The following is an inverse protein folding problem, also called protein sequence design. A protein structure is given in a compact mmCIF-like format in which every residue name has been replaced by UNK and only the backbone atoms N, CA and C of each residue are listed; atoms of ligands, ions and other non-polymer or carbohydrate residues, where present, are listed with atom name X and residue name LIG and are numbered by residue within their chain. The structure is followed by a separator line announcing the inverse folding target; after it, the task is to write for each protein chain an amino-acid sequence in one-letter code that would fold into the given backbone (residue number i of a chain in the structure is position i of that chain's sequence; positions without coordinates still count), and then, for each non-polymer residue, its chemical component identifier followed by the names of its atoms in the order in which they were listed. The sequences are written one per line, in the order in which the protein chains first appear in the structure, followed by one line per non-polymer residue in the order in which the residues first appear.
data_IF_469587959858
#
_entry.id   IF_469587959858
#
_cell.length_a   1.000
_cell.length_b   1.000
_cell.length_c   1.000
_cell.angle_alpha   90.00
_cell.angle_beta   90.00
_cell.angle_gamma   90.00
#
_symmetry.space_group_name_H-M   'P 1'
#
loop_
_entity.id
_entity.type
_entity.pdbx_description
1 polymer ?
#
# COMPACT_ATOMS: atom_id res chain seq x y z
N UNK A 1 21.76 -22.48 -4.47
CA UNK A 1 20.73 -22.48 -3.68
C UNK A 1 20.77 -21.39 -3.13
N UNK A 2 19.59 -20.56 -3.06
CA UNK A 2 19.29 -19.28 -2.35
C UNK A 2 19.12 -19.96 -1.09
N UNK A 3 19.53 -19.07 0.08
CA UNK A 3 19.80 -19.25 1.48
C UNK A 3 18.43 -18.20 2.15
N UNK A 4 18.52 -16.87 1.82
CA UNK A 4 17.89 -16.19 1.88
C UNK A 4 16.93 -14.94 0.63
N UNK A 5 16.12 -14.76 0.93
CA UNK A 5 15.61 -13.70 -0.54
C UNK A 5 14.87 -12.42 0.95
N UNK A 6 15.11 -11.34 0.09
CA UNK A 6 14.92 -10.04 0.89
C UNK A 6 13.52 -9.33 0.14
N UNK A 7 12.41 -9.01 0.56
CA UNK A 7 11.79 -8.42 0.13
C UNK A 7 11.48 -6.68 1.03
N UNK A 8 11.40 -6.02 0.01
CA UNK A 8 10.90 -4.57 0.86
C UNK A 8 10.78 -3.79 -0.47
N UNK A 9 10.26 -2.18 -0.06
CA UNK A 9 10.13 -0.95 -0.28
C UNK A 9 8.92 -1.20 -1.59
N UNK A 10 8.37 -1.81 -1.99
CA UNK A 10 7.19 -2.13 -2.29
C UNK A 10 5.85 -3.00 -2.52
N UNK A 11 4.85 -3.19 -2.26
CA UNK A 11 3.91 -4.08 -2.04
C UNK A 11 4.05 -5.20 -2.88
N UNK A 12 3.85 -6.46 -2.18
CA UNK A 12 3.60 -7.59 -2.95
C UNK A 12 2.49 -8.32 -2.58
N UNK A 13 1.59 -8.68 -4.08
CA UNK A 13 0.24 -9.14 -3.39
C UNK A 13 0.45 -10.39 -2.90
N UNK A 14 -0.32 -10.98 -1.66
CA UNK A 14 -0.78 -11.69 -0.59
C UNK A 14 -0.74 -13.28 -1.59
N UNK A 15 -1.40 -13.34 -2.86
CA UNK A 15 -1.06 -14.76 -2.84
C UNK A 15 0.37 -14.74 -3.89
N UNK A 16 0.92 -13.86 -4.45
CA UNK A 16 2.03 -13.64 -5.35
C UNK A 16 3.67 -14.40 -4.20
N UNK A 17 3.26 -13.67 -2.77
CA UNK A 17 3.86 -13.99 -1.83
C UNK A 17 3.90 -15.37 -1.52
N UNK A 18 3.01 -16.44 -1.21
CA UNK A 18 2.13 -17.14 -1.34
C UNK A 18 3.02 -18.35 -1.83
N UNK A 19 2.72 -18.04 -3.33
CA UNK A 19 3.12 -18.91 -4.25
C UNK A 19 5.00 -18.92 -4.25
N UNK A 20 5.59 -17.81 -3.65
CA UNK A 20 7.12 -17.82 -3.62
C UNK A 20 7.30 -18.58 -2.80
N UNK A 21 6.85 -18.36 -1.77
CA UNK A 21 6.96 -19.45 -0.20
C UNK A 21 6.99 -21.01 -0.51
N UNK A 22 5.71 -21.07 -1.02
CA UNK A 22 5.80 -22.35 -1.39
C UNK A 22 7.03 -23.13 -2.71
N UNK A 23 7.25 -22.16 -3.28
CA UNK A 23 8.27 -22.37 -4.62
C UNK A 23 9.61 -22.37 -3.92
N UNK A 24 10.16 -21.37 -3.22
CA UNK A 24 11.27 -21.47 -2.78
C UNK A 24 11.70 -22.12 -1.08
N UNK A 25 10.45 -22.17 -0.31
CA UNK A 25 10.84 -22.56 1.08
C UNK A 25 10.83 -21.29 1.29
N UNK A 26 10.87 -21.57 3.13
CA UNK A 26 10.20 -20.42 3.91
C UNK A 26 11.46 -19.58 4.19
N UNK A 27 12.38 -19.16 2.88
CA UNK A 27 13.33 -18.12 3.14
C UNK A 27 13.25 -16.56 2.65
N UNK A 28 12.32 -16.11 2.65
CA UNK A 28 11.85 -15.08 2.50
C UNK A 28 11.64 -14.06 3.90
N UNK A 29 12.36 -12.94 4.00
CA UNK A 29 12.45 -11.90 4.81
C UNK A 29 11.55 -10.65 4.30
N UNK A 30 10.75 -9.77 5.30
CA UNK A 30 9.95 -8.95 4.84
C UNK A 30 10.41 -7.91 5.39
N UNK A 31 10.45 -6.52 5.03
CA UNK A 31 10.43 -5.36 5.90
C UNK A 31 10.36 -4.08 5.65
N UNK A 32 9.76 -3.31 6.16
CA UNK A 32 9.53 -2.06 6.19
C UNK A 32 9.86 -0.94 7.13
N UNK A 33 10.49 -0.02 6.16
CA UNK A 33 11.55 1.11 6.73
C UNK A 33 11.66 1.92 5.91
N UNK A 34 11.48 3.26 6.60
CA UNK A 34 11.97 4.53 5.63
C UNK A 34 13.59 5.08 5.87
N UNK A 35 14.18 5.66 5.01
CA UNK A 35 15.34 6.31 5.16
C UNK A 35 15.34 7.56 6.25
N UNK A 36 14.75 7.99 6.34
CA UNK A 36 14.23 8.64 7.48
C UNK A 36 14.56 7.87 8.79
N UNK A 37 14.64 6.70 8.93
CA UNK A 37 15.30 5.98 10.15
C UNK A 37 14.08 6.33 11.54
N UNK A 38 13.26 6.10 11.35
CA UNK A 38 12.09 6.65 12.00
C UNK A 38 11.69 5.08 12.95
N UNK A 39 11.46 4.03 11.68
CA UNK A 39 10.67 2.74 12.65
C UNK A 39 11.51 1.85 11.53
N UNK A 40 11.38 0.53 12.02
CA UNK A 40 11.75 -0.78 11.08
C UNK A 40 10.99 -2.12 11.49
N UNK A 41 10.15 -1.84 11.14
CA UNK A 41 9.33 -3.37 10.99
C UNK A 41 9.86 -4.51 10.06
N UNK A 42 9.96 -6.02 10.87
CA UNK A 42 10.56 -6.83 10.13
C UNK A 42 9.54 -8.22 10.34
N UNK A 43 9.71 -9.02 9.45
CA UNK A 43 8.80 -10.43 9.81
C UNK A 43 10.05 -11.66 8.82
N UNK A 44 9.84 -12.61 9.14
CA UNK A 44 9.91 -13.68 8.08
C UNK A 44 9.26 -14.66 7.73
N UNK A 45 9.07 -15.78 6.58
CA UNK A 45 8.15 -16.09 5.99
C UNK A 45 7.38 -16.88 7.03
N UNK A 46 7.73 -17.47 7.72
CA UNK A 46 6.79 -18.23 9.01
C UNK A 46 5.94 -17.09 10.05
N UNK A 47 6.54 -15.94 10.42
CA UNK A 47 5.49 -15.13 11.12
C UNK A 47 4.31 -14.25 9.77
N UNK A 48 4.78 -14.18 8.52
CA UNK A 48 4.11 -13.84 7.42
C UNK A 48 3.13 -14.86 7.04
N UNK A 49 3.30 -16.11 7.00
CA UNK A 49 2.38 -16.85 6.45
C UNK A 49 1.16 -17.02 7.54
N UNK A 50 1.66 -16.85 9.42
CA UNK A 50 0.81 -16.50 10.46
C UNK A 50 -0.73 -15.83 10.28
N UNK A 51 -0.05 -14.66 9.61
CA UNK A 51 0.07 -12.85 9.91
C UNK A 51 -0.15 -12.60 8.28
N UNK A 52 -1.13 -13.22 7.33
CA UNK A 52 -0.64 -12.82 5.86
C UNK A 52 -1.17 -10.99 5.46
N UNK A 53 -0.28 -10.73 5.05
CA UNK A 53 -0.35 -9.55 4.34
C UNK A 53 0.36 -8.53 5.34
N UNK A 54 1.19 -8.75 6.70
CA UNK A 54 1.82 -8.17 7.24
C UNK A 54 3.20 -7.59 6.40
N UNK A 55 3.30 -6.63 7.01
CA UNK A 55 5.31 -6.44 7.05
C UNK A 55 5.61 -6.89 8.38
N UNK A 56 5.08 -6.97 9.33
CA UNK A 56 5.72 -7.71 10.77
C UNK A 56 5.50 -6.93 11.86
N UNK A 57 7.00 -7.20 12.57
CA UNK A 57 6.47 -6.37 13.88
C UNK A 57 7.28 -5.39 14.06
N UNK A 58 7.21 -4.53 15.02
CA UNK A 58 8.48 -3.44 15.32
C UNK A 58 9.66 -4.51 15.80
N UNK A 59 11.20 -3.52 14.99
CA UNK A 59 11.90 -4.04 16.10
C UNK A 59 12.64 -2.58 16.24
N UNK A 60 12.51 -1.38 15.83
CA UNK A 60 12.64 -0.47 15.98
C UNK A 60 11.74 0.98 15.65
N UNK A 61 11.40 1.78 16.92
CA UNK A 61 10.69 2.34 16.82
C UNK A 61 9.18 1.88 17.46
N UNK A 62 7.89 2.52 17.89
CA UNK A 62 7.11 1.94 18.42
C UNK A 62 6.19 2.44 17.44
N UNK A 63 5.37 1.76 16.72
CA UNK A 63 4.29 1.95 16.28
C UNK A 63 2.65 2.59 16.50
N UNK A 64 2.51 3.60 16.19
CA UNK A 64 1.04 3.91 16.73
C UNK A 64 0.12 4.54 15.31
N UNK A 65 -1.26 4.04 15.23
CA UNK A 65 -2.09 3.88 14.07
C UNK A 65 -3.10 5.62 14.85
N UNK A 66 -2.89 6.39 14.00
CA UNK A 66 -3.86 7.56 14.38
C UNK A 66 -4.64 8.31 13.23
N UNK A 67 -5.62 8.69 13.90
CA UNK A 67 -7.13 9.39 13.22
C UNK A 67 -5.84 10.52 12.49
N UNK A 68 -7.11 11.87 11.47
CA UNK A 68 -6.65 12.57 10.98
C UNK A 68 -6.08 14.05 11.71
N UNK A 69 -6.50 13.80 13.54
CA UNK A 69 -6.29 14.72 14.15
C UNK A 69 -4.95 14.25 14.94
N UNK A 70 -4.65 13.31 15.05
CA UNK A 70 -3.24 12.53 15.66
C UNK A 70 -3.96 11.86 16.65
N UNK A 71 -5.20 11.63 16.81
CA UNK A 71 -5.88 10.33 17.94
C UNK A 71 -5.52 9.19 18.08
N UNK A 72 -4.77 8.37 19.01
CA UNK A 72 -4.89 7.09 18.61
C UNK A 72 -5.91 6.14 18.48
N UNK A 73 -5.84 5.22 17.35
CA UNK A 73 -7.14 4.51 17.08
C UNK A 73 -7.01 3.03 17.62
N UNK A 74 -8.26 3.00 17.98
CA UNK A 74 -8.53 0.73 18.87
C UNK A 74 -7.65 -0.02 17.30
N UNK A 75 -7.08 -0.79 18.22
CA UNK A 75 -6.33 -2.11 17.14
C UNK A 75 -7.17 -2.52 16.12
N UNK A 76 -7.06 -2.48 15.19
CA UNK A 76 -7.77 -3.06 13.68
C UNK A 76 -8.46 -1.93 12.97
N UNK A 77 -8.18 -0.79 13.26
CA UNK A 77 -8.61 0.45 12.81
C UNK A 77 -7.91 1.17 11.85
N UNK A 78 -8.16 1.46 10.74
CA UNK A 78 -6.97 1.83 9.80
C UNK A 78 -6.70 3.45 9.93
N UNK A 79 -5.58 3.98 9.78
CA UNK A 79 -4.81 5.06 10.06
C UNK A 79 -3.60 6.00 10.36
N UNK A 80 -3.40 6.66 9.92
CA UNK A 80 -1.68 7.42 9.59
C UNK A 80 -0.47 6.42 10.38
N UNK A 81 0.43 5.77 10.09
CA UNK A 81 1.71 5.23 11.06
C UNK A 81 2.45 6.18 11.30
N UNK A 82 2.35 6.37 13.08
CA UNK A 82 3.45 7.40 13.61
C UNK A 82 4.47 6.57 14.30
N UNK A 83 5.29 6.81 14.29
CA UNK A 83 6.64 5.92 15.21
C UNK A 83 7.34 6.60 16.24
N UNK A 84 6.94 6.29 17.23
CA UNK A 84 7.93 6.66 18.41
C UNK A 84 9.02 6.16 18.62
N UNK A 85 10.28 7.45 18.64
CA UNK A 85 11.47 6.80 18.58
C UNK A 85 12.05 8.35 18.37
N UNK A 86 13.69 8.23 18.69
CA UNK A 86 14.36 9.02 18.78
C UNK A 86 15.11 9.95 17.53
N UNK A 87 14.34 9.70 16.09
CA UNK A 87 14.95 10.18 14.84
C UNK A 87 14.70 11.05 14.66
N UNK A 88 15.99 12.46 14.68
CA UNK A 88 15.77 13.78 14.45
C UNK A 88 16.00 13.87 12.79
N UNK A 89 15.29 13.58 12.15
CA UNK A 89 15.64 13.45 10.57
C UNK A 89 15.03 14.92 10.20
N UNK A 90 15.29 15.61 8.88
CA UNK A 90 14.72 16.42 8.32
C UNK A 90 15.18 16.42 7.04
N UNK A 91 13.96 17.17 5.99
CA UNK A 91 13.92 17.00 4.68
C UNK A 91 14.49 17.88 4.15
N UNK A 92 15.83 17.95 2.88
CA UNK A 92 16.77 19.07 2.66
C UNK A 92 15.82 19.79 1.43
N UNK A 93 15.84 21.49 2.92
CA UNK A 93 15.36 22.59 2.15
C UNK A 93 13.57 22.28 2.14
N UNK A 94 12.98 21.64 2.86
CA UNK A 94 11.66 21.94 2.99
C UNK A 94 11.17 21.48 4.20
N UNK A 95 11.22 22.52 4.84
CA UNK A 95 10.80 22.87 6.41
C UNK A 95 9.14 22.41 6.50
N UNK A 96 8.65 22.79 5.29
CA UNK A 96 6.94 22.41 5.33
C UNK A 96 6.89 21.10 5.43
N UNK A 97 7.64 19.70 4.61
CA UNK A 97 7.54 18.36 5.18
C UNK A 97 7.69 18.01 5.89
N UNK A 98 9.16 18.35 6.84
CA UNK A 98 9.53 18.24 7.76
C UNK A 98 8.51 18.45 9.50
N UNK A 99 8.02 19.51 9.08
CA UNK A 99 7.03 19.70 9.75
C UNK A 99 5.84 18.97 9.87
N UNK A 100 5.47 18.47 9.05
CA UNK A 100 4.31 17.90 8.67
C UNK A 100 4.77 16.36 9.03
N UNK A 101 5.69 15.56 8.60
CA UNK A 101 6.24 14.82 9.10
C UNK A 101 5.92 14.58 10.95
N UNK A 102 5.96 15.66 11.55
CA UNK A 102 5.90 15.27 13.37
C UNK A 102 4.73 15.27 13.65
N UNK A 103 4.07 14.75 14.74
CA UNK A 103 3.37 14.59 15.28
C UNK A 103 2.35 15.77 16.21
N UNK A 104 1.63 16.24 15.90
CA UNK A 104 1.29 17.60 16.42
C UNK A 104 0.87 17.91 17.99
N UNK A 105 1.06 16.66 18.61
CA UNK A 105 1.20 16.65 20.02
C UNK A 105 2.25 16.01 20.60
N UNK A 106 2.85 14.99 20.20
CA UNK A 106 3.73 13.96 20.71
C UNK A 106 5.05 14.18 19.80
N UNK A 107 6.25 15.06 20.70
CA UNK A 107 7.07 15.80 19.77
C UNK A 107 8.48 14.69 19.17
N UNK A 108 8.45 13.18 19.66
CA UNK A 108 8.96 11.93 19.66
C UNK A 108 8.68 11.55 18.71
N UNK A 109 6.90 11.12 18.02
CA UNK A 109 6.64 11.27 16.97
C UNK A 109 7.00 11.77 15.94
N UNK A 110 6.80 10.49 14.81
CA UNK A 110 7.34 10.99 13.20
C UNK A 110 6.51 9.88 12.30
N UNK A 111 5.98 10.33 11.39
CA UNK A 111 5.15 9.48 10.18
C UNK A 111 6.15 9.48 8.59
N UNK A 112 6.19 8.72 8.26
CA UNK A 112 6.41 8.56 6.68
C UNK A 112 5.41 9.31 5.61
N UNK A 113 3.70 9.00 6.33
CA UNK A 113 2.86 9.22 5.27
C UNK A 113 2.00 7.92 5.06
N UNK A 114 2.23 7.44 5.57
CA UNK A 114 1.92 5.25 5.02
C UNK A 114 0.80 5.28 6.10
N UNK A 115 -0.38 4.81 5.64
CA UNK A 115 -1.95 4.30 6.21
C UNK A 115 -1.53 2.90 6.85
N UNK A 116 -2.05 2.37 7.97
CA UNK A 116 -2.08 0.47 8.17
C UNK A 116 -2.64 0.59 9.07
N UNK A 117 -3.21 -0.49 9.80
CA UNK A 117 -3.12 -0.74 10.96
C UNK A 117 -2.50 -2.07 11.81
N UNK A 118 -2.54 -1.77 13.09
CA UNK A 118 -1.90 -3.54 13.89
C UNK A 118 -2.94 -3.98 13.91
N UNK A 119 -2.71 -5.55 14.33
CA UNK A 119 -3.47 -6.41 14.74
C UNK A 119 -3.19 -6.62 16.36
N UNK A 120 -4.36 -7.49 17.21
CA UNK A 120 -4.02 -7.72 18.24
C UNK A 120 -2.93 -8.36 18.94
N UNK A 121 -1.55 -8.81 17.99
CA UNK A 121 -0.47 -9.64 18.38
C UNK A 121 0.71 -8.47 17.75
N UNK A 122 0.54 -7.32 17.53
CA UNK A 122 1.13 -5.88 17.24
C UNK A 122 2.01 -6.55 15.76
N UNK A 123 1.59 -7.11 15.10
CA UNK A 123 1.57 -7.15 13.53
C UNK A 123 1.14 -5.39 12.61
N UNK A 124 2.37 -5.50 12.02
CA UNK A 124 1.84 -4.14 11.27
C UNK A 124 1.26 -4.31 9.54
N UNK A 125 0.29 -3.93 9.13
CA UNK A 125 -0.10 -4.00 7.85
C UNK A 125 -0.76 -2.32 7.27
N UNK A 126 0.20 -2.59 6.10
CA UNK A 126 0.26 -1.38 5.36
C UNK A 126 -1.30 -1.48 4.37
N UNK A 127 -1.92 -0.24 3.97
CA UNK A 127 -3.22 0.17 3.59
C UNK A 127 -2.30 0.35 2.29
N UNK A 128 -2.00 1.96 2.28
CA UNK A 128 -1.61 2.69 1.11
C UNK A 128 -0.61 3.60 1.63
N UNK A 129 -0.56 5.19 1.19
CA UNK A 129 -0.01 6.45 1.15
C UNK A 129 -1.34 7.20 1.42
N UNK A 130 -1.00 8.31 2.13
CA UNK A 130 -2.26 8.98 2.53
C UNK A 130 -2.27 10.07 1.59
N UNK A 131 -1.02 10.05 0.61
CA UNK A 131 -0.92 10.91 -0.66
C UNK A 131 -2.03 10.42 -1.92
N UNK A 132 -1.77 9.39 -2.00
CA UNK A 132 -2.86 8.64 -3.30
C UNK A 132 -4.03 7.94 -2.99
N UNK A 133 -4.80 8.89 -1.49
CA UNK A 133 -6.09 8.44 -0.96
C UNK A 133 -6.97 8.81 -1.98
N UNK A 134 -7.66 8.40 -2.25
CA UNK A 134 -9.11 8.71 -3.38
C UNK A 134 -10.08 9.30 -2.81
N UNK A 135 -10.76 10.34 -2.56
CA UNK A 135 -12.06 10.37 -1.72
C UNK A 135 -13.32 10.62 -2.64
N UNK A 136 -13.80 9.80 -2.48
CA UNK A 136 -14.98 9.71 -3.55
C UNK A 136 -16.44 9.62 -2.83
N UNK A 137 -17.55 10.53 -3.05
CA UNK A 137 -18.55 10.64 -1.94
C UNK A 137 -18.37 10.59 -0.52
N UNK A 138 -17.01 10.88 -0.31
CA UNK A 138 -16.69 11.36 1.52
C UNK A 138 -16.49 9.79 2.15
N UNK A 139 -15.74 8.74 0.81
CA UNK A 139 -15.54 7.40 1.64
C UNK A 139 -13.84 7.85 0.93
N UNK A 140 -13.18 7.24 2.26
CA UNK A 140 -11.38 6.97 1.64
C UNK A 140 -11.54 5.36 0.95
N UNK A 141 -10.35 5.86 -0.21
CA UNK A 141 -10.28 4.95 -1.20
C UNK A 141 -8.87 4.71 -1.09
N UNK A 142 -8.56 3.63 -1.19
CA UNK A 142 -6.55 3.24 -1.07
C UNK A 142 -6.71 2.56 -2.78
N UNK A 143 -6.17 2.83 -3.66
CA UNK A 143 -6.09 2.77 -4.67
C UNK A 143 -5.22 1.01 -4.75
N UNK A 144 -4.34 0.69 -3.83
CA UNK A 144 -3.01 -0.08 -2.97
C UNK A 144 -4.28 -1.87 -3.52
N UNK A 145 -5.53 -1.42 -2.84
CA UNK A 145 -6.15 -2.50 -2.69
C UNK A 145 -6.78 -2.94 -3.83
N UNK A 146 -6.88 -2.09 -4.65
CA UNK A 146 -7.67 -2.31 -6.16
C UNK A 146 -6.57 -2.87 -6.83
N UNK A 147 -5.24 -2.10 -6.93
CA UNK A 147 -4.20 -2.53 -7.80
C UNK A 147 -3.69 -4.05 -7.47
N UNK A 148 -3.44 -4.32 -6.33
CA UNK A 148 -3.13 -6.08 -5.83
C UNK A 148 -4.39 -6.70 -6.21
N UNK A 149 -5.51 -6.66 -6.72
CA UNK A 149 -6.51 -7.21 -7.05
C UNK A 149 -6.46 -7.65 -8.84
N UNK A 150 -6.11 -6.20 -9.21
CA UNK A 150 -5.75 -6.43 -10.65
C UNK A 150 -4.69 -6.87 -11.24
N UNK A 151 -3.90 -6.86 -10.49
CA UNK A 151 -2.33 -7.41 -10.69
C UNK A 151 -2.02 -8.74 -10.55
N UNK A 152 -3.35 -9.57 -10.60
CA UNK A 152 -3.63 -11.37 -10.39
C UNK A 152 -4.37 -11.41 -11.40
N UNK A 153 -4.96 -10.71 -11.74
CA UNK A 153 -6.08 -11.22 -13.31
C UNK A 153 -4.92 -11.62 -14.64
N UNK A 154 -5.29 -13.31 -15.36
CA UNK A 154 -4.05 -13.03 -15.80
C UNK A 154 -3.88 -12.39 -17.38
N UNK A 155 -5.00 -11.02 -17.61
CA UNK A 155 -4.65 -10.32 -18.72
C UNK A 155 -3.85 -8.91 -18.60
N UNK A 156 -3.44 -8.92 -17.27
CA UNK A 156 -3.09 -8.02 -17.07
C UNK A 156 -1.30 -7.88 -16.41
N UNK A 157 -0.51 -7.18 -16.98
CA UNK A 157 0.87 -7.22 -16.78
C UNK A 157 1.48 -6.03 -16.03
N UNK A 158 0.48 -4.79 -15.80
CA UNK A 158 1.12 -3.78 -14.65
C UNK A 158 -0.15 -3.46 -14.34
N UNK A 159 -0.67 -2.37 -13.50
CA UNK A 159 -1.62 -0.99 -13.29
C UNK A 159 -1.70 -0.32 -12.40
N UNK A 160 -2.04 0.71 -12.50
CA UNK A 160 -2.29 1.94 -11.38
C UNK A 160 -3.72 2.66 -11.42
N UNK A 161 -4.22 3.02 -9.99
CA UNK A 161 -5.20 3.20 -9.92
C UNK A 161 -5.20 4.09 -9.26
N UNK A 162 -5.99 5.39 -9.79
CA UNK A 162 -5.75 6.71 -9.51
C UNK A 162 -7.74 7.70 -9.05
N UNK A 163 -7.33 8.68 -8.73
CA UNK A 163 -8.40 9.61 -8.21
C UNK A 163 -8.61 10.56 -9.35
N UNK A 164 -9.62 10.30 -10.60
CA UNK A 164 -9.75 11.37 -11.18
C UNK A 164 -11.17 12.45 -10.81
N UNK A 165 -11.32 13.53 -11.03
CA UNK A 165 -12.55 14.37 -10.73
C UNK A 165 -13.59 14.10 -11.46
N UNK A 166 -15.03 14.30 -10.13
CA UNK A 166 -16.03 13.84 -10.77
C UNK A 166 -17.11 14.50 -9.91
N UNK A 167 -17.77 14.99 -10.80
CA UNK A 167 -19.14 16.33 -10.27
C UNK A 167 -19.77 16.01 -8.88
N UNK A 168 -20.12 14.93 -9.18
CA UNK A 168 -20.98 13.97 -8.09
C UNK A 168 -20.10 14.29 -6.88
N UNK A 169 -19.28 13.17 -6.84
CA UNK A 169 -18.46 12.78 -5.68
C UNK A 169 -16.83 13.15 -5.40
N UNK A 170 -16.67 14.20 -5.60
CA UNK A 170 -15.45 14.63 -5.88
C UNK A 170 -14.54 14.23 -6.52
N UNK A 171 -13.82 13.01 -6.58
CA UNK A 171 -13.47 12.07 -7.28
C UNK A 171 -13.96 10.70 -7.57
N UNK A 172 -13.85 9.84 -8.40
CA UNK A 172 -13.47 8.58 -8.72
C UNK A 172 -12.64 7.72 -9.06
N UNK A 173 -13.12 6.26 -8.78
CA UNK A 173 -11.66 5.33 -9.11
C UNK A 173 -11.99 5.07 -10.44
N UNK A 174 -10.23 5.60 -11.15
CA UNK A 174 -9.97 4.91 -12.63
C UNK A 174 -8.71 4.26 -12.17
N UNK A 175 -8.91 3.12 -13.18
CA UNK A 175 -7.46 2.21 -12.89
C UNK A 175 -6.56 2.30 -14.80
N UNK A 176 -5.58 2.55 -14.31
CA UNK A 176 -4.54 2.16 -16.25
C UNK A 176 -3.83 1.31 -15.86
N UNK A 177 -4.35 0.14 -17.03
CA UNK A 177 -4.04 -0.95 -17.07
C UNK A 177 -2.82 -1.13 -18.40
N UNK A 178 -1.61 -1.80 -17.97
CA UNK A 178 -0.71 -2.71 -18.71
C UNK A 178 -1.46 -4.03 -19.27
N UNK A 179 -2.29 -4.09 -20.38
CA UNK A 179 -2.32 -5.67 -20.99
C UNK A 179 -1.02 -6.34 -21.31
N UNK A 180 -1.58 -7.54 -20.75
CA UNK A 180 -0.30 -8.99 -21.42
C UNK A 180 -0.08 -8.81 -23.10
N UNK A 181 -0.76 -8.55 -23.32
CA UNK A 181 -1.83 -8.65 -25.02
C UNK A 181 -2.17 -7.29 -25.33
N UNK A 182 -1.26 -6.67 -26.00
CA UNK A 182 -2.02 -4.85 -26.72
C UNK A 182 -3.23 -5.00 -27.70
N UNK A 183 -3.09 -6.02 -28.19
CA UNK A 183 -4.21 -6.36 -29.19
C UNK A 183 -5.76 -6.67 -28.39
N UNK A 184 -5.53 -6.73 -26.98
CA UNK A 184 -6.61 -7.57 -26.56
C UNK A 184 -7.76 -6.53 -25.54
N UNK A 185 -6.97 -5.09 -25.74
CA UNK A 185 -7.51 -3.44 -25.17
C UNK A 185 -8.58 -3.70 -26.07
N UNK A 186 -9.52 -3.16 -25.17
CA UNK A 186 -10.63 -2.28 -25.23
C UNK A 186 -12.13 -3.10 -24.61
N UNK A 187 -12.91 -2.10 -25.19
CA UNK A 187 -14.45 -2.53 -24.19
C UNK A 187 -14.55 -3.64 -23.44
N UNK A 188 -14.07 -5.13 -24.30
CA UNK A 188 -14.38 -6.07 -23.56
C UNK A 188 -13.58 -6.57 -22.61
N UNK A 189 -12.39 -6.23 -22.57
CA UNK A 189 -11.36 -6.00 -21.60
C UNK A 189 -11.84 -5.47 -20.43
N UNK A 190 -11.51 -3.95 -20.83
CA UNK A 190 -12.66 -3.08 -19.93
C UNK A 190 -13.75 -3.89 -18.66
N UNK A 191 -14.83 -4.38 -19.57
CA UNK A 191 -15.93 -4.75 -18.74
C UNK A 191 -15.59 -5.76 -18.21
N UNK A 192 -14.65 -6.81 -18.82
CA UNK A 192 -14.25 -8.27 -18.23
C UNK A 192 -13.24 -7.59 -16.71
N UNK A 193 -12.38 -6.83 -16.35
CA UNK A 193 -11.82 -6.14 -15.52
C UNK A 193 -12.30 -5.14 -14.41
N UNK A 194 -13.26 -4.52 -14.92
CA UNK A 194 -14.36 -4.15 -13.83
C UNK A 194 -15.32 -4.64 -13.22
N UNK A 195 -15.76 -6.61 -14.18
CA UNK A 195 -16.88 -6.99 -13.33
C UNK A 195 -16.08 -7.93 -12.60
N UNK A 196 -14.42 -8.25 -12.89
CA UNK A 196 -13.16 -9.22 -12.18
C UNK A 196 -13.44 -8.08 -10.54
N UNK A 197 -13.05 -6.57 -10.55
CA UNK A 197 -13.01 -6.01 -9.19
C UNK A 197 -14.60 -6.58 -8.34
N UNK A 198 -15.54 -5.65 -9.24
CA UNK A 198 -17.12 -5.89 -8.60
C UNK A 198 -17.38 -7.73 -7.88
N UNK A 199 -16.79 -8.48 -8.18
CA UNK A 199 -16.79 -9.57 -7.63
C UNK A 199 -16.17 -9.70 -6.43
N UNK A 200 -15.03 -8.83 -6.06
CA UNK A 200 -14.02 -9.17 -4.90
C UNK A 200 -13.96 -7.84 -4.13
N UNK A 201 -14.34 -7.00 -4.81
CA UNK A 201 -14.18 -5.73 -3.91
C UNK A 201 -15.65 -5.07 -3.43
N UNK A 202 -15.76 -3.91 -2.61
CA UNK A 202 -17.20 -3.31 -2.51
C UNK A 202 -17.08 -2.52 -3.69
N UNK A 203 -18.05 -1.84 -4.14
CA UNK A 203 -18.62 -1.17 -5.71
C UNK A 203 -17.69 0.45 -5.40
N UNK A 204 -17.70 0.64 -4.24
CA UNK A 204 -16.95 2.07 -4.30
C UNK A 204 -15.57 2.29 -4.55
N UNK A 205 -14.48 1.09 -3.89
CA UNK A 205 -13.27 0.45 -4.32
C UNK A 205 -12.77 -0.01 -5.91
N UNK A 206 -14.23 -0.24 -6.54
CA UNK A 206 -13.78 -0.68 -7.93
C UNK A 206 -14.33 1.00 -9.23
N UNK A 207 -12.96 0.49 -9.88
CA UNK A 207 -12.55 1.45 -11.10
C UNK A 207 -13.97 1.33 -12.10
N UNK A 208 -14.05 2.78 -12.29
CA UNK A 208 -15.33 3.41 -13.16
C UNK A 208 -14.87 3.02 -14.42
N UNK A 209 -13.84 3.23 -14.46
CA UNK A 209 -13.30 3.40 -16.33
C UNK A 209 -11.79 2.67 -16.16
N UNK A 210 -11.64 2.21 -17.28
CA UNK A 210 -10.45 1.68 -17.33
C UNK A 210 -9.85 2.36 -18.74
N UNK A 211 -8.62 2.62 -19.15
CA UNK A 211 -7.46 3.21 -19.56
C UNK A 211 -6.54 2.37 -19.94
N UNK A 212 -5.81 1.97 -21.39
CA UNK A 212 -4.82 1.35 -21.66
C UNK A 212 -3.66 1.82 -21.90
N UNK A 213 -2.72 1.20 -21.58
CA UNK A 213 -0.90 2.29 -21.78
C UNK A 213 -0.21 0.98 -21.96
N UNK A 214 0.39 1.19 -23.02
CA UNK A 214 1.50 0.10 -23.38
C UNK A 214 2.66 -0.21 -22.10
N UNK A 215 2.88 0.66 -21.30
CA UNK A 215 4.09 1.06 -20.46
C UNK A 215 3.75 1.77 -19.64
N UNK A 216 3.78 1.56 -18.09
CA UNK A 216 3.26 2.76 -17.54
C UNK A 216 4.70 3.40 -17.02
N UNK A 217 4.35 4.69 -16.35
CA UNK A 217 5.72 5.23 -16.14
C UNK A 217 6.15 4.79 -14.88
N UNK A 218 7.37 4.77 -14.79
CA UNK A 218 8.22 4.08 -13.62
C UNK A 218 8.91 4.86 -12.60
N UNK A 219 9.41 4.84 -11.97
CA UNK A 219 10.69 5.67 -11.66
C UNK A 219 11.62 4.85 -11.67
N UNK A 220 13.19 5.31 -12.34
CA UNK A 220 14.31 4.73 -12.60
C UNK A 220 14.62 3.55 -11.53
N UNK A 221 14.09 3.84 -9.93
CA UNK A 221 14.27 2.56 -9.17
C UNK A 221 13.06 1.49 -9.03
N UNK A 222 12.22 1.35 -10.36
CA UNK A 222 11.10 0.70 -10.30
C UNK A 222 10.11 0.70 -9.71
N UNK A 223 9.37 2.11 -9.08
CA UNK A 223 8.68 2.13 -8.28
C UNK A 223 7.98 2.97 -9.14
#
# INVERSE_FOLDING_TARGET
SHKCAIHAAAPCPVKIKKMMIEWWGPIIHEFYAGSEGNGFIACNSEEWLAHEGTVGKPIVGIPHICDDNGQELPIGEEGTIWFEGDSDFKYHKDDKKTKESRHPSNSNWSTLGDVGKLDEDGYLYLTDRKAFMIITGGVNVYPQETENLLITHPKVSDCAVIGVPNEEFGEEVKAIIEPINWSERGDDLEEELINFCKENLSSIKCPKTIDFEKELPRHPTGK
#
